data_IF_248450018530
#
_entry.id   IF_248450018530
#
_cell.length_a   1.000
_cell.length_b   1.000
_cell.length_c   1.000
_cell.angle_alpha   90.00
_cell.angle_beta   90.00
_cell.angle_gamma   90.00
#
_symmetry.space_group_name_H-M   'P 1'
#
loop_
_entity.id
_entity.type
_entity.pdbx_description
1 polymer ?
#
# COMPACT_ATOMS: atom_id res chain seq x y z
N UNK A 1 -5.90 -39.08 13.26
CA UNK A 1 -6.24 -37.97 12.96
C UNK A 1 -7.60 -37.64 13.06
N UNK A 2 -8.20 -35.99 13.41
CA UNK A 2 -9.42 -35.64 12.97
C UNK A 2 -9.15 -34.92 11.60
N UNK A 3 -10.20 -35.74 10.87
CA UNK A 3 -10.59 -34.79 9.39
C UNK A 3 -11.91 -34.03 9.62
N UNK A 4 -11.51 -33.15 9.21
CA UNK A 4 -12.76 -31.77 8.55
C UNK A 4 -13.11 -32.00 7.16
N UNK A 5 -14.57 -32.13 7.10
CA UNK A 5 -15.14 -32.49 5.47
C UNK A 5 -16.30 -31.30 5.63
N UNK A 6 -16.06 -30.58 4.55
CA UNK A 6 -16.84 -29.48 4.26
C UNK A 6 -16.73 -29.24 2.62
N UNK A 7 -17.91 -28.75 2.27
CA UNK A 7 -18.54 -28.14 0.43
C UNK A 7 -17.57 -26.90 0.48
N UNK A 8 -17.18 -25.97 1.54
CA UNK A 8 -16.10 -25.05 1.09
C UNK A 8 -15.56 -24.50 2.44
N UNK A 9 -14.46 -24.42 2.18
CA UNK A 9 -13.60 -23.99 3.49
C UNK A 9 -13.32 -22.47 3.76
N UNK A 10 -13.44 -21.47 4.45
CA UNK A 10 -12.96 -20.74 5.22
C UNK A 10 -11.84 -20.56 5.74
N UNK A 11 -10.62 -19.67 5.08
CA UNK A 11 -9.91 -19.49 5.93
C UNK A 11 -9.42 -17.91 6.74
N UNK A 12 -9.96 -18.10 7.70
CA UNK A 12 -10.02 -16.59 8.46
C UNK A 12 -8.83 -16.66 9.33
N UNK A 13 -8.26 -17.55 9.39
CA UNK A 13 -7.07 -17.46 11.01
C UNK A 13 -6.28 -16.18 10.43
N UNK A 14 -5.72 -15.85 11.65
CA UNK A 14 -4.64 -14.59 11.11
C UNK A 14 -3.46 -15.08 10.30
N UNK A 15 -2.96 -16.11 10.68
CA UNK A 15 -1.28 -16.55 9.99
C UNK A 15 -2.09 -17.91 8.80
N UNK A 16 -3.13 -17.84 8.23
CA UNK A 16 -3.67 -18.39 7.21
C UNK A 16 -3.10 -20.40 7.18
N UNK A 17 -3.51 -20.45 8.40
CA UNK A 17 -2.91 -21.99 9.41
C UNK A 17 -3.81 -23.18 7.74
N UNK A 18 -4.67 -22.81 7.46
CA UNK A 18 -5.57 -24.14 6.69
C UNK A 18 -4.48 -24.09 5.17
N UNK A 19 -4.39 -22.52 4.78
CA UNK A 19 -3.35 -22.25 3.43
C UNK A 19 -2.33 -23.15 3.33
N UNK A 20 -1.46 -22.73 4.83
CA UNK A 20 -0.33 -23.24 5.24
C UNK A 20 -0.07 -24.90 4.81
N UNK A 21 -1.19 -25.58 5.72
CA UNK A 21 -1.45 -26.89 5.35
C UNK A 21 -1.85 -27.60 4.33
N UNK A 22 -2.07 -26.70 3.08
CA UNK A 22 -2.59 -26.88 1.97
C UNK A 22 -1.14 -26.76 0.93
N UNK A 23 -0.02 -26.07 1.42
CA UNK A 23 1.00 -25.74 0.98
C UNK A 23 0.58 -24.83 -0.48
N UNK A 24 0.00 -23.59 0.09
CA UNK A 24 -0.65 -22.70 -0.66
C UNK A 24 0.53 -21.69 -1.07
N UNK A 25 1.43 -21.19 -2.10
CA UNK A 25 2.21 -20.89 -2.52
C UNK A 25 1.98 -18.95 -2.21
N UNK A 26 2.97 -18.72 -1.44
CA UNK A 26 3.11 -17.11 -0.84
C UNK A 26 4.64 -16.23 -1.07
N UNK A 27 4.40 -14.46 -1.60
CA UNK A 27 5.28 -13.98 -0.49
C UNK A 27 5.14 -13.57 0.67
N UNK A 28 6.66 -12.87 1.43
CA UNK A 28 6.32 -12.29 2.57
C UNK A 28 6.85 -10.73 2.27
N UNK A 29 5.58 -10.00 3.22
CA UNK A 29 6.11 -8.50 3.15
C UNK A 29 5.90 -7.86 2.03
N UNK A 30 6.96 -7.53 1.84
CA UNK A 30 7.48 -6.68 0.32
C UNK A 30 8.20 -7.36 -0.76
N UNK A 31 8.81 -8.80 -0.68
CA UNK A 31 9.12 -8.84 -1.39
C UNK A 31 9.66 -8.99 -2.68
N UNK A 32 7.81 -8.50 -3.42
CA UNK A 32 7.30 -8.19 -4.75
C UNK A 32 7.89 -6.67 -5.14
N UNK A 33 8.53 -6.08 -4.07
CA UNK A 33 8.88 -4.53 -4.59
C UNK A 33 10.41 -4.86 -3.97
N UNK A 34 10.94 -6.15 -4.05
CA UNK A 34 12.12 -6.42 -3.93
C UNK A 34 13.18 -5.76 -2.71
N UNK A 35 11.82 -5.91 -1.64
CA UNK A 35 12.66 -5.17 -0.11
C UNK A 35 12.13 -6.79 0.49
N UNK A 36 13.09 -7.89 0.65
CA UNK A 36 12.79 -8.78 1.50
C UNK A 36 12.97 -8.38 3.28
N UNK A 37 12.02 -9.46 4.01
CA UNK A 37 12.21 -9.01 5.26
C UNK A 37 11.52 -7.72 5.80
N UNK A 38 10.50 -7.01 5.20
CA UNK A 38 10.18 -5.89 5.26
C UNK A 38 8.68 -6.16 4.94
N UNK A 39 8.22 -5.01 6.24
CA UNK A 39 6.57 -5.65 6.84
C UNK A 39 5.84 -4.46 7.29
N UNK A 40 4.51 -4.26 6.98
CA UNK A 40 3.95 -3.45 7.56
C UNK A 40 3.99 -3.49 8.99
N UNK A 41 3.91 -2.31 10.21
CA UNK A 41 4.12 -2.37 11.48
C UNK A 41 3.00 -2.77 12.16
N UNK A 42 3.30 -3.49 13.53
CA UNK A 42 2.47 -4.13 14.46
C UNK A 42 1.40 -2.76 14.85
N UNK A 43 0.19 -2.68 14.79
CA UNK A 43 -0.59 -1.92 16.12
C UNK A 43 -0.99 -2.75 17.29
N UNK A 44 -0.74 -1.56 17.93
CA UNK A 44 -0.99 -1.34 19.34
C UNK A 44 -2.38 -0.26 20.04
N UNK A 45 -3.23 -0.71 19.84
CA UNK A 45 -4.42 0.19 20.72
C UNK A 45 -4.63 -0.84 21.99
N UNK A 46 -4.20 0.75 22.72
CA UNK A 46 -4.52 0.56 24.33
C UNK A 46 -5.52 1.67 25.17
N UNK A 47 -6.16 0.42 25.68
CA UNK A 47 -7.13 1.56 27.07
C UNK A 47 -6.12 1.95 27.77
N UNK A 48 -7.21 3.39 28.37
CA UNK A 48 -6.48 4.54 29.68
C UNK A 48 -7.98 4.47 30.40
N UNK A 49 -7.85 4.57 31.72
CA UNK A 49 -9.24 4.94 32.55
C UNK A 49 -8.81 6.32 33.52
N UNK A 50 -10.04 7.01 33.52
CA UNK A 50 -9.46 8.19 34.31
C UNK A 50 -9.59 9.41 33.77
N UNK A 51 -10.27 9.33 32.79
CA UNK A 51 -10.08 10.40 31.73
C UNK A 51 -12.04 11.18 32.32
N UNK A 52 -11.60 12.23 32.27
CA UNK A 52 -13.11 13.16 32.28
C UNK A 52 -13.41 13.29 30.77
N UNK A 53 -14.55 12.37 30.28
CA UNK A 53 -15.15 11.97 29.38
C UNK A 53 -15.80 13.09 29.32
N UNK A 54 -16.61 13.69 30.14
CA UNK A 54 -17.68 14.81 30.00
C UNK A 54 -17.00 16.17 29.36
N UNK A 55 -16.39 16.06 29.62
CA UNK A 55 -15.35 17.27 29.58
C UNK A 55 -14.74 17.26 27.92
N UNK A 56 -14.62 16.06 27.80
CA UNK A 56 -13.88 15.14 26.23
C UNK A 56 -15.26 15.60 25.10
N UNK A 57 -16.35 15.55 25.79
CA UNK A 57 -17.75 15.03 24.69
C UNK A 57 -18.23 16.45 24.80
N UNK A 58 -18.19 17.37 25.98
CA UNK A 58 -18.06 18.76 25.39
C UNK A 58 -17.06 19.50 24.57
N UNK A 59 -15.92 19.10 24.60
CA UNK A 59 -14.89 19.88 23.72
C UNK A 59 -15.06 19.21 22.23
N UNK A 60 -15.38 17.77 22.12
CA UNK A 60 -15.75 17.14 21.05
C UNK A 60 -16.94 17.89 19.96
N UNK A 61 -17.52 18.96 20.53
CA UNK A 61 -18.14 20.03 19.53
C UNK A 61 -17.90 21.05 18.75
N UNK A 62 -16.49 21.26 18.85
CA UNK A 62 -15.13 22.19 18.15
C UNK A 62 -14.29 21.08 17.30
N UNK A 63 -14.39 21.16 16.37
CA UNK A 63 -13.14 20.18 15.33
C UNK A 63 -11.60 20.56 16.09
N UNK A 64 -11.81 21.94 16.82
CA UNK A 64 -10.26 22.20 17.42
C UNK A 64 -9.46 20.99 18.30
N UNK A 65 -10.77 20.14 19.14
CA UNK A 65 -10.17 19.41 20.03
C UNK A 65 -9.50 17.88 19.51
N UNK A 66 -10.52 17.59 18.60
CA UNK A 66 -9.86 16.30 18.08
C UNK A 66 -8.50 16.93 17.87
N UNK A 67 -7.64 18.06 16.69
CA UNK A 67 -6.39 18.47 15.97
C UNK A 67 -5.36 18.98 17.33
N UNK A 68 -6.36 19.61 18.20
CA UNK A 68 -5.39 19.55 19.42
C UNK A 68 -4.60 18.46 19.94
N UNK A 69 -5.75 17.31 20.08
CA UNK A 69 -5.36 16.09 20.61
C UNK A 69 -4.37 15.46 19.97
N UNK A 70 -4.53 15.52 18.44
CA UNK A 70 -3.46 14.84 17.51
C UNK A 70 -2.09 15.72 17.49
N UNK A 71 -2.06 17.03 17.60
CA UNK A 71 -1.00 17.97 17.75
C UNK A 71 -0.48 17.28 18.76
N UNK A 72 -0.57 17.26 20.50
CA UNK A 72 0.08 17.10 21.49
C UNK A 72 0.36 15.79 21.13
N UNK A 73 -0.40 14.52 20.56
CA UNK A 73 0.33 13.18 20.05
C UNK A 73 1.25 12.69 19.58
N UNK A 74 1.62 13.66 18.67
CA UNK A 74 2.60 14.31 17.51
C UNK A 74 3.64 14.85 18.03
N UNK A 75 3.63 15.38 19.37
CA UNK A 75 4.14 16.08 20.03
C UNK A 75 5.18 15.31 20.96
N UNK A 76 4.70 13.70 21.20
CA UNK A 76 5.37 13.04 22.61
C UNK A 76 6.52 12.34 21.65
N UNK A 77 7.87 12.80 22.57
CA UNK A 77 9.07 12.47 21.63
C UNK A 77 8.97 10.40 22.33
N UNK A 78 9.38 9.46 21.58
CA UNK A 78 9.15 8.06 21.54
C UNK A 78 10.52 7.75 22.28
N UNK A 79 10.57 6.87 23.21
CA UNK A 79 11.32 6.25 24.29
C UNK A 79 11.87 4.91 23.30
N UNK A 80 11.04 3.88 22.73
CA UNK A 80 11.74 3.02 22.18
C UNK A 80 11.81 3.00 20.92
N UNK A 81 12.79 3.20 20.02
CA UNK A 81 13.38 3.28 18.69
C UNK A 81 12.60 2.17 17.77
N UNK A 82 11.75 1.64 17.84
CA UNK A 82 10.74 0.88 17.27
C UNK A 82 9.51 1.04 16.68
N UNK A 83 9.31 1.90 18.30
CA UNK A 83 7.99 2.56 17.99
C UNK A 83 7.76 3.71 17.04
N UNK A 84 6.34 3.65 16.74
CA UNK A 84 5.71 5.41 16.23
C UNK A 84 4.68 5.24 16.89
N UNK A 85 4.15 6.85 16.39
CA UNK A 85 2.83 7.22 17.03
C UNK A 85 1.97 7.55 15.63
N UNK A 86 1.45 7.32 14.81
CA UNK A 86 1.17 7.41 13.78
C UNK A 86 -0.55 8.16 13.47
N UNK A 87 -1.09 8.82 13.00
CA UNK A 87 -2.36 9.13 12.71
C UNK A 87 -3.15 8.93 13.91
N UNK A 88 -2.80 9.38 15.15
CA UNK A 88 -3.15 9.41 16.68
C UNK A 88 -4.86 9.41 16.68
N UNK A 89 -5.86 8.74 17.54
CA UNK A 89 -7.18 8.76 17.68
C UNK A 89 -7.45 8.08 18.67
N UNK A 90 -8.38 8.46 19.37
CA UNK A 90 -9.53 8.00 20.57
C UNK A 90 -10.82 7.16 20.06
N UNK A 91 -11.42 6.99 20.94
CA UNK A 91 -12.76 6.13 20.92
C UNK A 91 -13.11 5.91 22.46
N UNK A 92 -14.00 6.66 22.77
CA UNK A 92 -14.84 6.78 23.97
C UNK A 92 -15.74 5.30 24.09
N UNK A 93 -14.83 4.54 25.02
CA UNK A 93 -15.33 3.43 25.37
C UNK A 93 -16.99 3.42 26.45
N UNK A 94 -16.36 4.29 27.69
CA UNK A 94 -17.54 4.55 28.51
C UNK A 94 -17.33 5.93 29.24
N UNK A 95 -18.12 6.04 30.19
CA UNK A 95 -17.77 7.22 30.67
C UNK A 95 -16.50 7.90 31.73
N UNK A 96 -15.27 6.98 31.85
CA UNK A 96 -14.23 7.44 31.99
C UNK A 96 -12.70 6.30 31.58
N UNK A 97 -13.52 5.76 30.12
CA UNK A 97 -11.93 5.11 29.63
C UNK A 97 -12.11 5.26 28.14
N UNK A 98 -10.87 5.61 27.58
CA UNK A 98 -10.79 5.99 26.03
C UNK A 98 -9.70 4.29 25.43
N UNK A 99 -10.15 3.56 24.61
CA UNK A 99 -8.82 3.59 23.86
C UNK A 99 -8.38 4.80 22.71
N UNK A 100 -7.25 4.66 22.94
CA UNK A 100 -5.73 5.30 22.11
C UNK A 100 -5.57 4.74 21.14
N UNK A 101 -5.48 5.02 19.61
CA UNK A 101 -4.83 4.18 18.68
C UNK A 101 -4.23 4.96 18.37
N UNK A 102 -3.08 4.79 17.18
CA UNK A 102 -2.13 5.13 16.51
C UNK A 102 -0.72 4.63 16.96
N UNK A 103 -0.37 3.81 17.71
CA UNK A 103 1.06 3.42 18.03
C UNK A 103 1.28 1.93 17.64
N UNK A 104 2.55 2.18 17.07
CA UNK A 104 2.66 1.16 16.14
C UNK A 104 4.32 0.60 16.38
N UNK A 105 4.58 -0.53 15.91
CA UNK A 105 5.89 -1.36 16.38
C UNK A 105 6.83 -1.60 14.85
N UNK A 106 7.43 -1.32 14.65
CA UNK A 106 8.41 -1.38 13.45
C UNK A 106 9.21 -2.65 13.60
N UNK A 107 9.81 -3.42 12.46
CA UNK A 107 10.71 -4.24 12.43
C UNK A 107 10.32 -5.37 13.17
N UNK A 108 9.47 -5.68 13.21
CA UNK A 108 9.16 -7.19 13.60
C UNK A 108 8.93 -8.34 12.86
N UNK A 109 9.43 -9.77 13.19
CA UNK A 109 9.46 -11.06 12.42
C UNK A 109 8.51 -11.59 13.70
N UNK A 110 6.92 -11.68 12.72
CA UNK A 110 6.08 -12.05 13.84
C UNK A 110 5.63 -14.07 13.62
N UNK A 111 7.31 -14.45 12.79
CA UNK A 111 7.34 -16.15 13.13
C UNK A 111 7.71 -16.01 14.33
N UNK A 112 8.74 -15.11 14.81
CA UNK A 112 9.37 -15.00 15.92
C UNK A 112 8.84 -15.05 16.97
N UNK A 113 8.40 -15.97 17.92
CA UNK A 113 7.63 -15.52 18.99
C UNK A 113 8.39 -14.92 20.03
N UNK A 114 9.99 -14.64 20.18
CA UNK A 114 10.62 -13.85 21.04
C UNK A 114 11.01 -12.62 20.91
N UNK A 115 10.76 -12.36 19.57
CA UNK A 115 10.72 -10.96 19.07
C UNK A 115 9.22 -10.35 18.89
N UNK A 116 8.08 -11.32 19.26
CA UNK A 116 7.12 -10.36 18.99
C UNK A 116 6.50 -9.91 20.65
N UNK A 117 7.09 -10.83 21.64
CA UNK A 117 7.07 -10.67 22.75
C UNK A 117 7.60 -9.60 23.58
N UNK A 118 9.44 -9.30 22.92
CA UNK A 118 9.57 -8.21 23.04
C UNK A 118 8.95 -6.90 22.40
N UNK A 119 8.99 -7.30 21.60
CA UNK A 119 8.01 -6.10 21.14
C UNK A 119 6.67 -5.29 21.28
N UNK A 120 5.82 -6.44 21.91
CA UNK A 120 5.14 -6.22 22.72
C UNK A 120 4.52 -5.36 23.84
N UNK A 121 6.39 -5.99 24.78
CA UNK A 121 6.82 -5.01 26.01
C UNK A 121 6.82 -3.79 25.58
N UNK A 122 7.68 -3.38 24.80
CA UNK A 122 8.30 -1.95 24.31
C UNK A 122 7.23 -1.58 23.78
N UNK A 123 6.00 -1.85 23.51
CA UNK A 123 4.75 -1.29 23.01
C UNK A 123 4.08 -0.86 24.18
N UNK A 124 4.10 -1.56 25.44
CA UNK A 124 3.36 -1.35 26.37
C UNK A 124 4.03 -0.39 27.54
N UNK A 125 4.96 -0.45 27.04
CA UNK A 125 5.77 0.48 28.13
C UNK A 125 5.94 1.78 27.20
N UNK A 126 5.77 2.10 25.62
CA UNK A 126 5.45 2.99 25.65
C UNK A 126 3.83 3.81 25.50
N UNK A 127 3.26 3.05 25.76
CA UNK A 127 1.72 2.75 25.72
C UNK A 127 1.41 3.59 27.33
N UNK A 128 2.32 3.27 28.36
CA UNK A 128 2.37 3.91 29.60
C UNK A 128 3.26 5.15 29.47
N UNK A 129 3.91 5.55 28.87
CA UNK A 129 4.86 6.74 28.92
C UNK A 129 3.97 7.71 28.47
N UNK A 130 3.31 7.16 27.16
CA UNK A 130 2.63 8.06 26.47
C UNK A 130 1.28 9.00 27.25
N UNK A 131 0.64 7.62 28.72
CA UNK A 131 -0.54 7.88 29.30
C UNK A 131 0.22 8.60 29.99
N UNK A 132 1.24 8.91 30.57
CA UNK A 132 1.76 9.90 31.69
C UNK A 132 2.40 11.11 31.43
N UNK A 133 2.55 11.01 29.47
CA UNK A 133 2.77 12.28 29.04
C UNK A 133 1.62 13.00 29.22
N UNK A 134 0.40 12.39 28.84
CA UNK A 134 -0.95 12.73 28.44
C UNK A 134 -1.68 13.51 29.75
N UNK A 135 -1.66 12.75 30.87
CA UNK A 135 -1.55 13.06 32.17
C UNK A 135 -1.38 14.46 32.65
N UNK A 136 0.30 14.62 31.96
CA UNK A 136 0.98 15.96 32.18
C UNK A 136 0.74 17.20 31.50
N UNK A 137 -0.02 17.01 30.34
CA UNK A 137 -0.33 18.06 29.28
C UNK A 137 -2.15 18.74 29.24
N UNK A 138 -3.04 17.49 29.22
CA UNK A 138 -4.31 17.77 28.90
C UNK A 138 -5.17 17.46 30.22
N UNK A 139 -6.01 18.58 30.55
CA UNK A 139 -6.48 18.64 31.93
C UNK A 139 -7.62 17.38 31.80
N UNK A 140 -8.29 17.00 30.83
CA UNK A 140 -8.76 15.91 31.24
C UNK A 140 -8.64 14.90 31.31
N UNK A 141 -6.89 14.09 31.17
CA UNK A 141 -6.27 13.16 31.46
C UNK A 141 -5.91 13.53 32.51
N UNK A 142 -5.47 14.87 33.52
CA UNK A 142 -5.12 14.42 34.71
C UNK A 142 -4.86 13.80 35.39
N UNK A 143 -6.12 12.74 36.21
CA UNK A 143 -6.31 11.84 36.74
C UNK A 143 -6.44 10.09 36.07
N UNK A 144 -5.50 10.59 34.62
CA UNK A 144 -5.95 9.03 34.07
C UNK A 144 -4.53 8.07 34.47
N UNK A 145 -4.63 6.89 33.99
CA UNK A 145 -3.95 5.73 34.12
C UNK A 145 -3.96 4.82 32.82
N UNK A 146 -3.02 4.16 33.18
CA UNK A 146 -3.01 3.08 31.70
C UNK A 146 -3.52 2.11 32.72
N UNK A 147 -4.66 1.22 31.47
CA UNK A 147 -5.57 -0.11 31.92
C UNK A 147 -4.84 -0.88 31.56
N UNK A 148 -5.29 -1.46 30.18
CA UNK A 148 -4.27 -2.50 29.43
C UNK A 148 -3.90 -2.32 27.93
N UNK A 149 -3.58 -3.66 27.54
CA UNK A 149 -2.98 -3.67 26.09
C UNK A 149 -3.90 -4.32 25.13
N UNK A 150 -4.05 -4.56 24.05
CA UNK A 150 -5.00 -5.84 23.05
C UNK A 150 -4.42 -7.09 23.90
N UNK A 151 -5.11 -8.15 23.47
CA UNK A 151 -4.16 -9.52 23.99
C UNK A 151 -3.49 -9.91 22.92
N UNK A 152 -3.43 -9.31 21.28
CA UNK A 152 -2.43 -9.75 20.58
C UNK A 152 -2.43 -8.68 19.52
N UNK A 153 -1.22 -8.05 18.88
CA UNK A 153 -1.02 -7.39 18.07
C UNK A 153 -2.22 -7.30 17.25
N UNK A 154 -2.79 -6.44 15.91
CA UNK A 154 -2.77 -6.21 14.55
C UNK A 154 -1.76 -6.27 13.70
N UNK A 155 -2.17 -7.52 13.24
CA UNK A 155 -1.20 -7.56 11.76
C UNK A 155 -1.08 -7.36 10.79
N UNK A 156 -1.26 -5.96 10.17
CA UNK A 156 -1.85 -5.78 9.02
C UNK A 156 -1.53 -5.80 8.08
N UNK A 157 -0.12 -7.02 7.69
CA UNK A 157 0.23 -7.21 6.60
C UNK A 157 1.47 -8.49 7.04
N UNK A 158 1.35 -9.88 6.40
CA UNK A 158 2.82 -10.47 6.92
C UNK A 158 2.95 -11.61 5.30
N UNK A 159 1.90 -12.18 4.97
CA UNK A 159 2.19 -13.45 3.60
C UNK A 159 0.76 -12.70 2.53
N UNK A 160 1.48 -12.75 1.53
CA UNK A 160 0.66 -12.61 0.83
C UNK A 160 0.40 -14.08 -0.16
N UNK A 161 -0.76 -14.28 -0.19
CA UNK A 161 -0.93 -15.99 -0.72
C UNK A 161 -1.07 -15.83 -2.06
N UNK A 162 -0.74 -16.80 -3.39
CA UNK A 162 -0.97 -16.29 -4.53
C UNK A 162 -2.15 -16.99 -4.68
N UNK A 163 -3.13 -16.76 -5.78
CA UNK A 163 -4.81 -16.59 -5.63
C UNK A 163 -4.81 -17.22 -7.14
N UNK A 164 -6.00 -17.41 -7.83
CA UNK A 164 -6.48 -17.22 -9.24
C UNK A 164 -6.25 -15.64 -9.84
N UNK A 165 -6.85 -14.51 -9.57
CA UNK A 165 -5.98 -13.33 -10.04
C UNK A 165 -5.71 -12.52 -8.41
N UNK A 166 -4.10 -11.62 -8.74
CA UNK A 166 -3.92 -11.33 -7.56
C UNK A 166 -4.21 -9.37 -8.57
N UNK A 167 -4.76 -8.86 -6.91
CA UNK A 167 -4.60 -7.51 -7.43
C UNK A 167 -3.51 -6.60 -7.18
N UNK A 168 -3.42 -5.76 -8.24
CA UNK A 168 -2.17 -4.84 -8.08
C UNK A 168 -2.74 -3.92 -8.17
N UNK A 169 -1.70 -2.88 -7.87
CA UNK A 169 -1.73 -1.25 -8.12
C UNK A 169 -2.21 -0.35 -9.20
N UNK A 170 -2.05 -1.01 -10.25
CA UNK A 170 -2.18 -0.77 -11.57
C UNK A 170 -3.61 -0.90 -11.53
N UNK A 171 -4.72 -2.17 -11.04
CA UNK A 171 -6.11 -2.22 -10.95
C UNK A 171 -6.51 -1.22 -10.39
N UNK A 172 -6.04 -0.64 -8.98
CA UNK A 172 -6.51 0.22 -8.21
C UNK A 172 -6.37 1.58 -8.80
N UNK A 173 -5.43 1.46 -9.46
CA UNK A 173 -5.40 3.13 -10.43
C UNK A 173 -6.42 2.93 -11.87
N UNK A 174 -6.64 2.06 -12.04
CA UNK A 174 -7.34 1.86 -13.21
C UNK A 174 -9.02 2.00 -12.90
N UNK A 175 -9.17 2.01 -11.33
CA UNK A 175 -10.68 1.77 -10.84
C UNK A 175 -11.14 0.78 -11.68
N UNK A 176 -10.92 -0.12 -11.35
CA UNK A 176 -11.02 -1.72 -12.20
C UNK A 176 -12.72 -2.36 -11.88
N UNK A 177 -13.71 -2.15 -12.43
CA UNK A 177 -14.48 -2.70 -12.00
C UNK A 177 -14.85 -4.29 -12.60
N UNK A 178 -14.34 -5.87 -12.25
CA UNK A 178 -14.05 -6.96 -12.08
C UNK A 178 -15.68 -7.64 -12.08
N UNK A 179 -16.04 -8.29 -13.40
CA UNK A 179 -16.94 -9.12 -13.74
C UNK A 179 -17.43 -9.92 -12.47
N UNK A 180 -16.61 -10.84 -11.39
CA UNK A 180 -16.62 -11.62 -10.54
C UNK A 180 -16.25 -10.36 -8.98
N UNK A 181 -17.07 -9.45 -9.51
CA UNK A 181 -16.63 -8.76 -7.85
C UNK A 181 -17.18 -9.45 -6.71
N UNK A 182 -16.66 -9.28 -5.66
CA UNK A 182 -17.33 -9.81 -4.17
C UNK A 182 -17.33 -8.51 -3.37
N UNK A 183 -16.35 -7.69 -3.67
CA UNK A 183 -16.71 -6.12 -2.66
C UNK A 183 -16.16 -5.11 -3.13
N UNK A 184 -16.67 -4.15 -3.14
CA UNK A 184 -15.59 -2.69 -3.42
C UNK A 184 -15.49 -1.57 -2.52
N UNK A 185 -14.12 -1.48 -3.11
CA UNK A 185 -13.26 -0.42 -1.94
C UNK A 185 -12.60 0.91 -2.06
N UNK A 186 -12.40 1.83 -1.77
CA UNK A 186 -11.98 3.59 -2.29
C UNK A 186 -10.70 3.71 -1.46
N UNK A 187 -10.13 3.19 -0.66
CA UNK A 187 -9.10 3.73 0.00
C UNK A 187 -7.92 3.52 -0.38
N UNK A 188 -7.62 4.60 -0.60
CA UNK A 188 -6.04 4.94 -0.64
C UNK A 188 -4.59 4.01 -0.80
N UNK A 189 -3.63 3.90 -1.58
CA UNK A 189 -2.79 2.97 -2.02
C UNK A 189 -1.57 3.87 -0.83
N UNK A 190 -1.66 3.09 -0.12
CA UNK A 190 -0.85 3.88 1.55
C UNK A 190 0.90 3.42 1.22
N UNK A 191 2.06 4.19 0.51
CA UNK A 191 3.72 3.73 1.30
C UNK A 191 4.06 4.00 2.36
N UNK A 192 3.56 4.93 3.19
CA UNK A 192 4.16 5.35 4.61
C UNK A 192 4.73 4.36 5.01
N UNK A 193 4.48 3.45 5.16
CA UNK A 193 5.61 2.23 5.55
C UNK A 193 7.16 2.13 5.24
N UNK A 194 7.32 2.78 3.85
CA UNK A 194 8.54 2.72 4.02
C UNK A 194 9.37 3.92 4.11
N UNK A 195 8.74 5.18 4.77
CA UNK A 195 8.96 6.19 5.35
C UNK A 195 9.22 6.43 6.42
N UNK A 196 10.84 7.02 6.83
CA UNK A 196 11.17 7.09 8.35
C UNK A 196 10.33 7.65 9.02
N UNK A 197 9.67 9.21 8.43
CA UNK A 197 9.27 10.27 9.28
C UNK A 197 7.69 10.21 8.75
N UNK A 198 7.17 10.86 10.05
CA UNK A 198 5.61 10.99 10.36
C UNK A 198 5.13 11.67 8.91
N UNK A 199 5.84 11.55 7.53
CA UNK A 199 5.57 11.43 6.30
C UNK A 199 4.15 10.76 5.92
N UNK A 200 3.05 11.33 5.27
CA UNK A 200 2.16 10.55 4.72
C UNK A 200 2.89 10.14 3.40
N UNK A 201 2.73 9.10 2.82
CA UNK A 201 3.18 8.98 1.15
C UNK A 201 2.08 8.17 0.54
N UNK A 202 1.32 8.68 -0.30
CA UNK A 202 -0.35 8.42 -0.81
C UNK A 202 0.50 7.61 -2.44
N UNK A 203 0.36 7.11 -2.81
CA UNK A 203 0.71 6.59 -3.97
C UNK A 203 -0.44 7.18 -4.73
N UNK A 204 -1.82 6.95 -4.56
CA UNK A 204 -2.81 7.13 -5.37
C UNK A 204 -4.21 6.93 -4.22
N UNK A 205 -5.09 7.51 -4.90
CA UNK A 205 -6.66 7.74 -3.82
C UNK A 205 -7.40 7.05 -4.63
N UNK A 206 -8.10 6.35 -5.20
CA UNK A 206 -9.56 5.18 -5.99
C UNK A 206 -10.39 6.28 -5.68
N UNK A 207 -11.10 6.24 -6.80
CA UNK A 207 -12.64 6.65 -6.44
C UNK A 207 -13.48 5.68 -6.11
N UNK A 208 -13.29 4.71 -6.54
CA UNK A 208 -13.67 2.84 -6.59
C UNK A 208 -13.16 2.15 -7.38
N UNK A 209 -12.72 1.15 -6.37
CA UNK A 209 -12.06 -0.16 -7.39
C UNK A 209 -13.18 -1.84 -6.58
N UNK A 210 -13.00 -2.55 -7.25
CA UNK A 210 -13.71 -4.05 -6.88
C UNK A 210 -12.48 -5.19 -6.90
N UNK A 211 -13.14 -5.65 -5.44
CA UNK A 211 -12.75 -6.68 -4.83
C UNK A 211 -13.05 -8.34 -5.80
N UNK A 212 -12.41 -8.98 -7.17
CA UNK A 212 -12.51 -10.16 -7.44
C UNK A 212 -12.60 -11.10 -6.40
N UNK A 213 -13.21 -12.18 -6.96
CA UNK A 213 -13.25 -13.57 -6.43
C UNK A 213 -12.33 -14.13 -6.48
N UNK A 214 -11.56 -13.89 -7.64
CA UNK A 214 -10.31 -14.43 -8.31
C UNK A 214 -9.18 -14.35 -6.76
N UNK A 215 -9.15 -13.29 -6.07
CA UNK A 215 -8.12 -12.53 -5.38
C UNK A 215 -8.39 -13.66 -3.66
N UNK A 216 -9.90 -14.40 -3.60
CA UNK A 216 -10.01 -15.13 -2.75
C UNK A 216 -9.85 -16.50 -2.63
N UNK A 217 -9.54 -16.77 -3.85
CA UNK A 217 -9.73 -18.53 -4.47
C UNK A 217 -7.98 -19.04 -5.03
N UNK A 218 -7.53 -19.18 -3.66
CA UNK A 218 -6.14 -19.73 -3.61
C UNK A 218 -5.47 -20.36 -4.85
N UNK A 219 -4.19 -20.46 -5.50
CA UNK A 219 -4.29 -20.81 -7.09
C UNK A 219 -4.09 -22.39 -7.09
N UNK A 220 -4.16 -23.11 -5.79
CA UNK A 220 -3.80 -24.59 -6.18
C UNK A 220 -5.43 -25.41 -5.40
N UNK A 221 -5.91 -24.32 -5.08
CA UNK A 221 -7.36 -25.10 -4.49
C UNK A 221 -8.38 -24.78 -5.10
N UNK A 222 -9.70 -25.88 -4.75
CA UNK A 222 -10.94 -25.26 -5.34
C UNK A 222 -11.67 -25.36 -4.63
N UNK A 223 -11.96 -25.23 -3.28
CA UNK A 223 -13.29 -25.22 -2.22
C UNK A 223 -12.88 -24.31 -1.13
N UNK A 224 -11.41 -23.63 -1.17
CA UNK A 224 -10.91 -22.65 -0.13
C UNK A 224 -11.08 -21.19 -0.65
N UNK A 225 -11.74 -20.41 0.25
CA UNK A 225 -11.54 -19.07 0.45
C UNK A 225 -10.68 -18.56 1.12
N UNK A 226 -9.89 -17.29 1.06
CA UNK A 226 -8.76 -16.90 1.91
C UNK A 226 -9.36 -15.01 1.67
N UNK A 227 -8.79 -14.51 3.44
CA UNK A 227 -9.53 -13.44 3.43
C UNK A 227 -8.51 -12.27 4.29
N UNK A 228 -8.69 -11.27 4.02
CA UNK A 228 -8.10 -9.94 4.37
C UNK A 228 -6.53 -9.78 3.83
N UNK A 229 -5.92 -9.68 4.86
CA UNK A 229 -4.41 -9.31 4.69
C UNK A 229 -3.49 -10.46 3.90
N UNK A 230 -4.41 -11.33 3.75
CA UNK A 230 -3.62 -12.84 3.06
C UNK A 230 -4.23 -13.08 1.64
N UNK A 231 -4.98 -12.46 1.27
CA UNK A 231 -6.14 -12.46 0.08
C UNK A 231 -4.59 -12.08 -1.14
N UNK A 232 -5.33 -12.68 -2.31
CA UNK A 232 -4.54 -12.18 -3.48
C UNK A 232 -4.33 -11.12 -3.84
N UNK A 233 -3.24 -10.29 -3.54
CA UNK A 233 -3.44 -9.12 -3.63
C UNK A 233 -1.39 -8.52 -3.53
N UNK A 234 -0.87 -7.91 -4.55
CA UNK A 234 0.41 -7.10 -4.51
C UNK A 234 0.49 -6.50 -2.78
N UNK A 235 1.81 -6.66 -2.28
CA UNK A 235 1.98 -6.16 -0.86
C UNK A 235 1.86 -4.87 -0.54
N UNK A 236 1.95 -3.73 -2.10
CA UNK A 236 1.69 -2.11 -2.10
C UNK A 236 -0.28 -2.26 -2.28
N UNK A 237 -0.65 -2.93 -3.21
CA UNK A 237 -2.06 -3.43 -2.98
C UNK A 237 -2.92 -3.75 -2.09
N UNK A 238 -2.41 -4.19 -1.21
CA UNK A 238 -2.65 -4.73 0.04
C UNK A 238 -3.02 -4.10 1.18
N UNK A 239 -2.45 -2.61 1.14
CA UNK A 239 -2.36 -1.24 2.03
C UNK A 239 -3.46 -0.95 1.75
N UNK A 240 -4.44 -0.87 0.52
CA UNK A 240 -5.57 -0.43 -0.06
C UNK A 240 -6.58 -1.67 0.53
N UNK A 241 -6.53 -2.59 -0.25
CA UNK A 241 -7.43 -3.74 -0.18
C UNK A 241 -7.97 -4.30 0.64
N UNK A 242 -6.56 -4.71 1.92
CA UNK A 242 -6.60 -4.97 2.90
C UNK A 242 -7.10 -4.00 4.12
N UNK A 243 -7.58 -2.73 4.02
CA UNK A 243 -8.26 -2.11 5.06
C UNK A 243 -9.38 -2.70 5.72
N UNK A 244 -9.29 -2.34 6.85
CA UNK A 244 -10.57 -3.27 7.50
C UNK A 244 -11.98 -3.27 7.16
N UNK A 245 -12.46 -2.07 6.82
CA UNK A 245 -13.56 -1.93 6.43
C UNK A 245 -13.76 -2.97 5.05
N UNK A 246 -13.08 -2.69 3.94
CA UNK A 246 -12.51 -4.21 2.95
C UNK A 246 -12.59 -5.24 3.41
N UNK A 247 -11.96 -5.71 4.51
CA UNK A 247 -11.70 -7.00 5.15
C UNK A 247 -13.36 -7.55 6.06
N UNK A 248 -13.74 -6.75 6.20
CA UNK A 248 -15.19 -7.11 6.87
C UNK A 248 -16.16 -7.16 5.39
N UNK A 249 -15.92 -6.67 4.58
CA UNK A 249 -17.14 -6.75 3.83
C UNK A 249 -17.04 -8.14 2.59
N UNK A 250 -15.49 -8.15 2.73
CA UNK A 250 -14.79 -9.41 2.19
C UNK A 250 -14.87 -11.05 2.77
N UNK A 251 -15.09 -10.42 4.24
CA UNK A 251 -15.58 -11.61 4.80
C UNK A 251 -17.31 -12.35 4.89
N UNK A 252 -18.09 -11.09 4.43
CA UNK A 252 -18.91 -11.21 4.91
C UNK A 252 -19.24 -12.10 3.14
N UNK A 253 -19.10 -11.42 2.39
CA UNK A 253 -19.26 -12.12 0.76
C UNK A 253 -18.02 -13.50 0.77
N UNK A 254 -17.30 -13.92 1.74
CA UNK A 254 -16.77 -14.93 1.39
C UNK A 254 -18.18 -16.01 1.83
N UNK A 255 -18.93 -15.60 2.74
CA UNK A 255 -19.99 -16.50 3.70
C UNK A 255 -20.89 -16.73 2.58
N UNK A 256 -21.34 -15.75 1.79
CA UNK A 256 -22.20 -15.81 0.62
C UNK A 256 -22.01 -16.62 -0.57
N UNK A 257 -20.94 -15.89 -0.99
CA UNK A 257 -20.15 -17.51 -2.20
C UNK A 257 -20.51 -18.32 -1.57
N UNK A 258 -19.72 -19.29 -0.20
CA UNK A 258 -19.59 -19.94 -0.02
C UNK A 258 -20.81 -20.62 0.39
N UNK A 259 -22.18 -20.37 1.01
CA UNK A 259 -23.50 -20.41 0.65
C UNK A 259 -24.15 -20.58 -0.57
N UNK A 260 -23.69 -19.83 -2.13
CA UNK A 260 -23.95 -19.79 -2.69
C UNK A 260 -23.67 -20.96 -3.96
N UNK A 261 -22.06 -21.53 -3.67
CA UNK A 261 -21.13 -22.52 -4.41
C UNK A 261 -22.03 -23.76 -3.63
N UNK A 262 -22.31 -23.42 -2.26
CA UNK A 262 -23.15 -24.90 -1.92
C UNK A 262 -24.77 -25.22 -2.20
N UNK A 263 -25.65 -23.95 -2.68
CA UNK A 263 -26.93 -24.13 -3.28
C UNK A 263 -26.80 -24.45 -4.77
N UNK A 264 -25.41 -24.29 -5.43
CA UNK A 264 -25.21 -24.41 -6.81
C UNK A 264 -24.35 -25.93 -7.35
N UNK A 265 -24.51 -26.40 -5.95
CA UNK A 265 -22.96 -27.31 -6.17
C UNK A 265 -22.40 -27.19 -7.08
N UNK A 266 -21.76 -26.24 -6.85
CA UNK A 266 -20.33 -25.91 -7.28
C UNK A 266 -19.01 -25.50 -6.63
N UNK A 267 -17.62 -24.85 -6.54
CA UNK A 267 -17.06 -24.43 -6.24
C UNK A 267 -16.47 -23.35 -6.41
N UNK A 268 -15.74 -22.36 -5.56
CA UNK A 268 -15.70 -21.13 -5.60
C UNK A 268 -14.74 -20.95 -6.80
N UNK A 269 -14.03 -21.84 -7.28
CA UNK A 269 -12.81 -21.71 -8.42
C UNK A 269 -13.73 -21.63 -9.40
N UNK A 270 -14.35 -22.39 -9.59
CA UNK A 270 -15.62 -22.98 -10.57
C UNK A 270 -16.43 -22.04 -10.92
N UNK A 271 -16.85 -21.11 -10.26
CA UNK A 271 -17.45 -19.97 -10.37
C UNK A 271 -16.62 -18.49 -11.32
N UNK A 272 -15.58 -18.81 -10.74
CA UNK A 272 -14.86 -17.85 -12.16
C UNK A 272 -14.75 -18.23 -13.39
N UNK A 273 -14.79 -19.33 -13.85
CA UNK A 273 -15.11 -19.59 -15.40
C UNK A 273 -16.37 -19.56 -15.66
N UNK A 274 -16.95 -19.18 -14.80
CA UNK A 274 -18.76 -19.07 -15.16
C UNK A 274 -19.31 -18.32 -16.29
N UNK A 275 -20.21 -18.52 -17.03
CA UNK A 275 -20.66 -17.47 -17.87
C UNK A 275 -21.53 -16.24 -17.14
N UNK A 276 -22.05 -14.88 -18.01
CA UNK A 276 -22.17 -13.83 -17.32
C UNK A 276 -23.49 -13.91 -16.61
N UNK A 277 -24.58 -15.35 -16.88
CA UNK A 277 -25.56 -15.33 -16.56
C UNK A 277 -25.58 -15.40 -14.80
N UNK A 278 -24.54 -16.35 -15.02
CA UNK A 278 -24.55 -17.07 -13.44
C UNK A 278 -23.70 -16.29 -12.73
N UNK A 279 -22.54 -15.28 -13.20
CA UNK A 279 -21.73 -14.00 -12.02
C UNK A 279 -23.03 -13.15 -11.64
N UNK A 280 -23.88 -12.74 -12.59
CA UNK A 280 -25.05 -11.62 -12.62
C UNK A 280 -25.75 -12.59 -11.24
N UNK A 281 -26.00 -13.69 -11.42
CA UNK A 281 -26.70 -14.80 -10.36
C UNK A 281 -25.59 -14.41 -8.75
N UNK A 282 -24.51 -14.94 -8.54
CA UNK A 282 -23.31 -14.34 -7.81
C UNK A 282 -23.79 -12.58 -7.64
N UNK A 283 -23.81 -12.16 -8.19
CA UNK A 283 -23.39 -10.78 -7.57
C UNK A 283 -25.27 -10.33 -6.80
N UNK A 284 -26.36 -10.69 -7.84
CA UNK A 284 -27.83 -10.40 -7.17
C UNK A 284 -27.34 -11.21 -5.98
N UNK A 285 -27.33 -12.42 -5.55
CA UNK A 285 -27.06 -13.26 -3.85
C UNK A 285 -26.28 -12.26 -3.28
N UNK A 286 -25.46 -11.88 -3.56
CA UNK A 286 -24.15 -11.24 -2.67
C UNK A 286 -24.78 -9.62 -2.55
N UNK A 287 -25.34 -8.82 -3.26
CA UNK A 287 -26.37 -7.92 -2.89
C UNK A 287 -27.77 -7.84 -2.19
N UNK A 288 -28.13 -9.21 -2.09
CA UNK A 288 -29.01 -9.71 -1.40
C UNK A 288 -28.53 -10.18 -0.03
N UNK A 289 -27.64 -10.04 0.24
CA UNK A 289 -26.81 -10.16 1.84
C UNK A 289 -26.54 -8.99 2.20
N UNK A 290 -27.05 -7.69 2.10
CA UNK A 290 -26.74 -6.69 2.15
C UNK A 290 -25.40 -5.84 2.04
N UNK A 291 -24.22 -6.59 1.10
CA UNK A 291 -23.06 -5.89 0.48
C UNK A 291 -22.97 -5.04 -1.16
N UNK A 292 -23.38 -4.01 -0.93
CA UNK A 292 -23.00 -2.72 -1.90
C UNK A 292 -21.93 -3.40 -2.96
N UNK A 293 -22.54 -4.17 -4.30
CA UNK A 293 -21.79 -4.19 -5.55
C UNK A 293 -22.44 -3.50 -6.93
N UNK A 294 -22.95 -2.19 -6.89
CA UNK A 294 -23.11 -1.50 -8.39
C UNK A 294 -22.10 -1.71 -9.14
N UNK A 295 -22.47 -1.67 -10.32
CA UNK A 295 -21.42 -1.17 -11.60
C UNK A 295 -20.61 0.09 -11.85
N UNK A 296 -19.50 -0.03 -12.15
CA UNK A 296 -19.28 1.48 -12.22
C UNK A 296 -18.20 2.00 -13.23
N UNK A 297 -17.88 3.04 -14.11
CA UNK A 297 -17.04 3.31 -14.91
C UNK A 297 -16.26 4.24 -14.67
N UNK A 298 -15.03 4.37 -13.98
CA UNK A 298 -14.58 5.52 -12.96
C UNK A 298 -13.22 6.01 -13.75
N UNK A 299 -12.39 6.66 -13.53
CA UNK A 299 -11.02 7.10 -13.89
C UNK A 299 -10.36 8.05 -13.19
N UNK A 300 -9.27 8.02 -12.72
CA UNK A 300 -8.25 9.27 -12.49
C UNK A 300 -8.40 10.05 -13.62
N UNK A 301 -8.45 10.94 -13.35
CA UNK A 301 -8.31 13.17 -13.92
C UNK A 301 -6.98 13.31 -13.61
N UNK A 302 -6.24 13.67 -14.68
CA UNK A 302 -5.31 15.01 -14.32
C UNK A 302 -5.51 16.31 -14.06
N UNK A 303 -5.36 16.30 -12.67
CA UNK A 303 -5.83 17.46 -11.87
C UNK A 303 -5.96 19.17 -12.82
N UNK A 304 -4.54 19.32 -13.71
CA UNK A 304 -4.89 20.41 -14.86
C UNK A 304 -5.23 20.50 -15.80
N UNK A 305 -5.77 19.39 -16.19
CA UNK A 305 -6.61 19.25 -17.95
C UNK A 305 -7.98 18.57 -17.82
N UNK A 306 -8.06 17.68 -16.61
CA UNK A 306 -9.23 16.78 -16.44
C UNK A 306 -9.38 15.57 -17.37
N UNK A 307 -8.31 15.47 -18.01
CA UNK A 307 -8.40 14.26 -18.81
C UNK A 307 -7.87 13.26 -17.70
N UNK A 308 -8.41 11.82 -19.02
CA UNK A 308 -8.19 10.40 -18.03
C UNK A 308 -6.67 10.44 -17.88
N UNK A 309 -5.94 10.35 -16.82
CA UNK A 309 -4.93 9.46 -16.96
C UNK A 309 -4.11 8.61 -17.63
N UNK A 310 -5.09 7.90 -17.98
CA UNK A 310 -5.13 6.54 -19.23
C UNK A 310 -4.81 6.87 -20.17
N UNK A 311 -5.15 8.09 -20.79
CA UNK A 311 -4.72 8.27 -22.13
C UNK A 311 -3.88 9.09 -22.19
N UNK A 312 -3.08 9.39 -21.32
CA UNK A 312 -1.99 9.86 -21.68
C UNK A 312 -0.68 9.39 -22.07
N UNK A 313 0.05 10.23 -22.99
CA UNK A 313 1.12 9.41 -23.44
C UNK A 313 1.72 8.66 -22.56
N UNK A 314 2.24 9.44 -21.44
CA UNK A 314 2.88 8.68 -20.65
C UNK A 314 2.27 7.64 -19.52
N UNK A 315 1.08 7.18 -19.74
CA UNK A 315 0.73 6.70 -18.71
C UNK A 315 1.23 5.21 -18.26
N UNK A 316 1.67 4.27 -19.23
CA UNK A 316 2.09 2.90 -19.35
C UNK A 316 3.13 3.28 -18.31
N UNK A 317 4.31 4.48 -18.50
CA UNK A 317 5.32 4.46 -17.34
C UNK A 317 4.85 4.76 -15.93
N UNK A 318 4.13 5.77 -15.96
CA UNK A 318 3.57 6.20 -14.28
C UNK A 318 2.73 4.92 -13.67
N UNK A 319 1.44 3.97 -14.51
CA UNK A 319 1.43 2.60 -14.12
C UNK A 319 2.49 2.11 -13.67
N UNK A 320 3.76 1.52 -14.43
CA UNK A 320 4.60 0.87 -14.09
C UNK A 320 5.20 1.58 -12.59
N UNK A 321 5.42 2.72 -12.22
CA UNK A 321 6.34 3.63 -11.27
C UNK A 321 5.30 3.15 -10.20
N UNK A 322 4.13 3.68 -10.40
CA UNK A 322 3.01 3.39 -9.18
C UNK A 322 2.96 1.98 -8.60
N UNK A 323 3.11 0.82 -9.55
CA UNK A 323 3.07 -0.67 -9.18
C UNK A 323 3.90 -1.01 -8.08
N UNK A 324 5.15 0.07 -8.07
CA UNK A 324 6.36 -0.71 -7.27
C UNK A 324 6.59 0.81 -6.22
N UNK A 325 5.73 2.12 -6.22
CA UNK A 325 5.06 2.91 -5.44
C UNK A 325 6.51 3.96 -5.39
N UNK A 326 7.62 4.37 -6.32
CA UNK A 326 8.06 4.64 -6.79
C UNK A 326 7.43 6.38 -7.11
N UNK A 327 6.77 6.84 -7.74
CA UNK A 327 5.73 7.84 -7.23
C UNK A 327 4.50 7.99 -6.93
N UNK A 328 4.37 9.24 -6.54
CA UNK A 328 3.19 9.23 -5.58
C UNK A 328 2.41 10.41 -6.38
N UNK A 329 0.88 10.51 -6.45
CA UNK A 329 -0.06 11.33 -6.85
C UNK A 329 -0.80 11.80 -5.74
N UNK A 330 -0.07 11.93 -3.86
CA UNK A 330 -0.86 12.15 -3.06
C UNK A 330 -2.60 11.50 -3.28
N UNK A 331 -3.24 12.46 -2.09
CA UNK A 331 -4.65 12.36 -2.60
C UNK A 331 -5.40 13.10 -3.68
N UNK A 332 -4.90 13.94 -4.21
CA UNK A 332 -5.61 14.73 -5.28
C UNK A 332 -5.00 13.95 -6.56
N UNK A 333 -4.48 13.05 -6.77
CA UNK A 333 -3.54 12.10 -8.03
C UNK A 333 -2.70 12.93 -8.92
N UNK A 334 -2.14 13.82 -8.34
CA UNK A 334 -1.46 14.75 -8.98
C UNK A 334 -0.35 14.07 -9.17
N UNK A 335 0.32 13.68 -10.55
CA UNK A 335 1.55 13.00 -11.10
C UNK A 335 2.80 14.15 -11.12
N UNK A 336 2.20 15.56 -11.39
CA UNK A 336 2.97 16.49 -11.14
C UNK A 336 3.50 16.17 -13.21
N UNK A 337 3.12 15.67 -13.91
CA UNK A 337 3.14 15.24 -15.60
C UNK A 337 4.30 16.09 -16.14
N UNK A 338 3.90 17.60 -16.27
CA UNK A 338 3.56 18.63 -16.65
C UNK A 338 5.20 19.73 -16.23
N UNK A 339 5.78 19.18 -15.32
CA UNK A 339 6.25 19.71 -14.01
C UNK A 339 7.91 19.72 -14.50
N UNK A 340 8.64 20.81 -14.82
CA UNK A 340 10.17 21.16 -15.10
C UNK A 340 10.49 20.14 -13.68
N UNK A 341 11.65 19.45 -14.56
CA UNK A 341 12.72 18.41 -13.76
C UNK A 341 13.79 18.90 -13.07
N UNK A 342 14.18 18.77 -11.92
CA UNK A 342 15.53 18.63 -11.39
C UNK A 342 15.94 17.80 -11.72
N UNK A 343 17.61 17.44 -11.16
CA UNK A 343 18.44 16.10 -11.69
C UNK A 343 18.38 15.36 -10.77
N UNK A 344 18.01 15.72 -9.61
CA UNK A 344 18.00 15.21 -7.99
C UNK A 344 16.89 14.05 -8.27
N UNK A 345 15.38 14.75 -8.94
CA UNK A 345 14.34 13.94 -9.36
C UNK A 345 14.77 12.93 -10.07
N UNK A 346 15.78 12.89 -10.99
CA UNK A 346 15.67 11.80 -11.91
C UNK A 346 16.75 10.67 -11.43
N UNK A 347 17.76 11.32 -10.91
CA UNK A 347 18.71 10.64 -10.52
C UNK A 347 17.98 9.45 -9.22
N UNK A 348 17.33 10.17 -8.11
CA UNK A 348 16.61 9.51 -6.95
C UNK A 348 16.26 8.51 -7.78
N UNK A 349 15.09 8.60 -8.15
CA UNK A 349 14.11 7.85 -9.35
C UNK A 349 14.86 6.42 -9.66
N UNK A 350 15.67 6.99 -10.84
CA UNK A 350 16.83 5.73 -11.20
C UNK A 350 17.68 4.49 -10.20
N UNK A 351 17.72 5.18 -9.31
CA UNK A 351 17.99 4.09 -7.94
C UNK A 351 17.37 3.60 -7.58
N UNK A 352 16.25 3.95 -7.19
CA UNK A 352 15.01 3.67 -6.50
C UNK A 352 14.36 2.43 -7.86
N UNK A 353 14.37 3.05 -9.25
CA UNK A 353 13.70 1.96 -9.83
C UNK A 353 14.54 0.79 -9.79
N UNK A 354 15.70 1.09 -10.02
CA UNK A 354 16.70 -0.11 -10.35
C UNK A 354 17.08 -1.06 -8.78
N UNK A 355 16.85 -0.76 -7.73
CA UNK A 355 16.52 -1.12 -6.35
C UNK A 355 15.40 -2.34 -6.84
N UNK A 356 14.33 -1.55 -6.85
CA UNK A 356 13.02 -2.60 -6.78
C UNK A 356 12.63 -3.25 -7.82
N UNK A 357 13.02 -2.80 -9.16
CA UNK A 357 12.65 -3.97 -10.64
C UNK A 357 13.84 -4.39 -11.18
N UNK A 358 15.30 -4.05 -10.76
CA UNK A 358 16.06 -4.78 -11.21
C UNK A 358 17.33 -4.96 -10.20
N UNK A 359 17.02 -5.43 -8.70
CA UNK A 359 17.86 -5.81 -7.47
C UNK A 359 19.36 -5.62 -7.63
N UNK A 360 19.47 -7.28 -8.46
CA UNK A 360 20.70 -7.74 -8.49
C UNK A 360 21.85 -6.64 -9.86
N UNK A 361 21.15 -6.27 -10.08
CA UNK A 361 21.71 -4.64 -11.07
C UNK A 361 22.31 -3.79 -10.31
N UNK A 362 21.31 -3.59 -9.15
CA UNK A 362 21.90 -2.38 -8.31
C UNK A 362 23.21 -2.51 -7.50
N UNK A 363 24.28 -1.70 -7.84
CA UNK A 363 25.34 -1.73 -7.21
C UNK A 363 25.96 -0.21 -6.84
N UNK A 364 26.87 -0.34 -5.57
CA UNK A 364 27.45 0.56 -5.03
C UNK A 364 27.90 1.69 -5.88
N UNK A 365 28.56 1.26 -6.85
CA UNK A 365 29.28 2.32 -7.97
C UNK A 365 28.20 2.95 -8.90
N UNK A 366 27.22 2.43 -8.94
CA UNK A 366 25.80 3.21 -9.63
C UNK A 366 25.49 3.78 -8.84
N UNK A 367 25.24 4.15 -7.49
CA UNK A 367 24.80 4.73 -6.76
C UNK A 367 26.04 6.31 -6.38
N UNK A 368 27.12 5.70 -6.38
CA UNK A 368 28.13 6.18 -6.66
C UNK A 368 28.34 7.19 -7.93
N UNK A 369 28.49 6.63 -8.82
CA UNK A 369 28.40 7.64 -9.73
C UNK A 369 26.98 8.54 -10.48
N UNK A 370 25.77 8.17 -9.59
CA UNK A 370 25.01 8.98 -9.56
C UNK A 370 24.97 10.50 -8.56
N UNK A 371 25.65 10.18 -7.61
CA UNK A 371 25.84 11.32 -6.49
C UNK A 371 26.02 12.56 -6.88
N UNK A 372 26.37 12.71 -7.80
CA UNK A 372 27.14 14.08 -8.53
C UNK A 372 25.57 15.03 -8.71
N UNK A 373 24.90 14.17 -9.29
CA UNK A 373 23.43 14.35 -9.80
C UNK A 373 22.08 14.64 -9.43
N UNK A 374 22.61 14.60 -7.45
CA UNK A 374 21.29 14.63 -6.42
C UNK A 374 21.42 16.60 -5.97
N UNK A 375 21.40 17.07 -6.84
CA UNK A 375 21.33 18.21 -6.88
C UNK A 375 20.31 19.17 -7.37
N UNK A 376 19.16 20.38 -7.05
CA UNK A 376 18.41 20.88 -7.60
C UNK A 376 18.47 21.65 -8.93
N UNK A 377 19.85 21.44 -9.79
CA UNK A 377 19.95 22.28 -10.40
C UNK A 377 18.51 21.66 -12.25
N UNK A 378 18.50 22.07 -12.96
CA UNK A 378 17.32 21.54 -13.75
C UNK A 378 18.04 20.58 -14.57
N UNK A 379 16.83 19.45 -15.06
CA UNK A 379 17.64 19.01 -15.84
C UNK A 379 16.92 19.23 -17.76
N UNK A 380 17.91 19.06 -17.95
CA UNK A 380 17.87 19.62 -19.70
C UNK A 380 17.95 18.27 -20.15
N UNK A 381 17.62 17.86 -21.76
CA UNK A 381 17.98 16.64 -22.51
C UNK A 381 19.40 16.37 -22.43
N UNK A 382 20.02 16.87 -23.09
CA UNK A 382 21.27 16.51 -22.56
C UNK A 382 22.02 16.01 -21.01
N UNK A 383 21.66 16.57 -20.08
CA UNK A 383 21.92 15.73 -18.75
C UNK A 383 20.92 14.69 -18.31
N UNK A 384 19.69 14.81 -18.66
CA UNK A 384 18.93 13.34 -18.59
C UNK A 384 19.77 12.30 -19.67
N UNK A 385 20.06 12.04 -20.65
CA UNK A 385 20.59 11.46 -20.96
C UNK A 385 22.24 11.11 -20.75
N UNK A 386 22.92 12.00 -20.31
CA UNK A 386 23.97 11.85 -19.40
C UNK A 386 23.68 10.95 -17.77
N UNK A 387 22.72 11.10 -17.37
CA UNK A 387 22.33 10.29 -15.93
C UNK A 387 22.07 8.80 -16.66
N UNK A 388 21.81 8.61 -17.73
CA UNK A 388 20.91 7.31 -17.72
C UNK A 388 22.29 6.43 -17.80
N UNK A 389 23.18 7.60 -19.22
CA UNK A 389 24.53 6.79 -19.56
C UNK A 389 25.24 6.54 -18.61
N UNK A 390 25.32 7.41 -17.65
CA UNK A 390 26.38 7.01 -15.92
C UNK A 390 25.06 5.34 -15.72
N UNK A 391 23.99 5.60 -15.50
CA UNK A 391 23.65 4.87 -14.35
C UNK A 391 24.16 3.13 -15.30
N UNK A 392 24.20 3.35 -16.48
CA UNK A 392 23.66 2.36 -17.04
C UNK A 392 25.60 2.10 -17.27
N UNK A 393 26.38 2.70 -16.87
CA UNK A 393 27.90 2.44 -17.34
C UNK A 393 28.35 2.09 -18.79
N UNK A 394 27.31 3.39 -19.92
CA UNK A 394 27.19 3.06 -20.91
C UNK A 394 28.57 4.26 -21.85
N UNK A 395 28.97 4.18 -22.65
CA UNK A 395 30.58 5.41 -22.94
C UNK A 395 29.38 6.85 -23.58
N UNK A 396 30.31 7.99 -23.82
CA UNK A 396 29.52 8.89 -24.20
C UNK A 396 30.43 10.05 -24.20
N UNK A 397 30.54 10.93 -24.88
CA UNK A 397 31.31 12.12 -25.30
C UNK A 397 30.79 13.17 -24.35
N UNK A 398 31.60 14.25 -23.64
CA UNK A 398 30.85 15.42 -23.38
C UNK A 398 30.41 16.07 -24.11
N UNK A 399 29.46 16.57 -23.80
CA UNK A 399 28.19 17.57 -24.85
C UNK A 399 27.43 16.82 -26.13
N UNK A 400 28.09 14.98 -26.23
CA UNK A 400 26.91 14.23 -27.26
C UNK A 400 26.25 13.12 -26.17
N UNK A 401 25.53 13.57 -25.18
CA UNK A 401 25.19 12.42 -24.26
C UNK A 401 23.78 11.96 -24.97
N UNK A 402 23.00 13.05 -25.36
CA UNK A 402 21.55 12.72 -26.27
C UNK A 402 21.84 12.16 -27.41
N UNK A 403 22.59 12.78 -28.26
CA UNK A 403 23.09 11.59 -29.30
C UNK A 403 23.30 10.04 -28.77
N UNK A 404 24.46 9.83 -28.27
CA UNK A 404 24.96 8.56 -27.83
C UNK A 404 24.05 8.00 -27.57
N UNK A 405 23.21 8.10 -26.12
CA UNK A 405 21.79 7.59 -26.07
C UNK A 405 20.44 7.41 -27.09
N UNK A 406 20.70 7.57 -28.04
CA UNK A 406 19.58 7.76 -29.01
C UNK A 406 20.42 6.93 -29.85
N UNK A 407 21.64 6.51 -29.81
CA UNK A 407 22.33 5.61 -31.04
C UNK A 407 22.20 4.17 -30.40
N UNK A 408 22.13 4.12 -29.01
CA UNK A 408 21.85 2.87 -27.85
C UNK A 408 21.05 2.01 -28.79
N UNK A 409 19.67 2.59 -28.80
CA UNK A 409 18.11 2.16 -28.98
C UNK A 409 17.43 1.87 -27.71
N UNK A 410 18.42 2.13 -26.61
CA UNK A 410 17.66 1.60 -25.65
C UNK A 410 16.81 2.32 -25.13
N UNK A 411 16.65 3.83 -25.12
CA UNK A 411 15.58 4.50 -25.10
C UNK A 411 14.48 4.74 -26.72
N UNK A 412 13.27 4.46 -26.63
CA UNK A 412 12.30 4.33 -27.85
C UNK A 412 13.00 5.96 -28.84
N UNK A 413 12.33 5.75 -29.67
CA UNK A 413 12.50 7.20 -30.72
C UNK A 413 11.68 7.97 -30.50
N UNK A 414 10.23 7.58 -30.21
CA UNK A 414 9.23 8.97 -29.50
C UNK A 414 9.34 9.35 -28.77
N UNK A 415 10.30 8.70 -27.49
CA UNK A 415 10.89 9.73 -26.31
C UNK A 415 11.86 10.78 -27.16
N UNK A 416 13.67 9.95 -27.57
CA UNK A 416 14.57 10.67 -27.81
C UNK A 416 14.22 11.77 -28.69
N UNK A 417 13.29 11.76 -29.95
CA UNK A 417 12.85 12.68 -30.78
C UNK A 417 12.27 13.75 -30.08
N UNK A 418 11.68 14.07 -29.18
CA UNK A 418 11.33 15.03 -28.47
C UNK A 418 11.79 15.69 -27.38
N UNK A 419 13.25 15.21 -27.07
CA UNK A 419 14.39 15.96 -26.50
C UNK A 419 15.41 16.92 -27.16
N UNK A 420 15.48 18.03 -26.75
CA UNK A 420 16.85 18.65 -27.17
C UNK A 420 17.87 18.96 -26.25
N UNK A 421 19.32 19.10 -26.53
CA UNK A 421 20.02 19.09 -25.80
C UNK A 421 19.97 20.15 -24.53
N UNK A 422 19.79 21.37 -24.79
CA UNK A 422 18.93 22.54 -23.72
C UNK A 422 17.47 22.32 -23.62
N UNK A 423 16.87 21.36 -23.96
CA UNK A 423 15.33 21.97 -23.44
C UNK A 423 15.56 20.84 -22.01
N UNK A 424 14.25 21.82 -21.09
CA UNK A 424 13.84 21.36 -20.07
C UNK A 424 13.10 20.08 -20.05
N UNK A 425 13.27 19.31 -19.18
CA UNK A 425 12.42 17.97 -19.04
C UNK A 425 11.42 17.64 -18.33
N UNK A 426 10.52 17.50 -18.49
CA UNK A 426 9.35 17.31 -17.53
C UNK A 426 9.00 15.99 -17.04
N UNK A 427 8.29 15.71 -16.03
CA UNK A 427 8.11 14.89 -15.39
C UNK A 427 7.65 13.33 -16.11
N UNK A 428 6.51 13.48 -16.72
CA UNK A 428 6.28 12.56 -17.58
C UNK A 428 7.44 12.23 -18.52
N UNK A 429 8.71 12.70 -19.08
CA UNK A 429 9.60 11.87 -20.34
C UNK A 429 10.46 11.27 -19.03
N UNK A 430 10.77 12.17 -17.97
CA UNK A 430 11.63 11.38 -16.97
C UNK A 430 10.95 10.14 -16.55
N UNK A 431 9.37 9.87 -16.39
CA UNK A 431 9.22 8.90 -15.90
C UNK A 431 9.50 7.52 -17.21
N UNK A 432 9.18 7.93 -18.39
CA UNK A 432 9.21 7.05 -19.67
C UNK A 432 11.35 7.17 -19.92
N UNK A 433 12.10 7.97 -19.40
CA UNK A 433 13.09 7.45 -19.48
C UNK A 433 14.10 6.74 -18.71
N UNK A 434 13.35 6.91 -17.28
CA UNK A 434 13.93 5.97 -16.18
C UNK A 434 12.90 4.49 -16.71
N UNK A 435 12.03 4.20 -16.78
CA UNK A 435 11.22 2.86 -16.71
C UNK A 435 11.70 2.31 -18.17
N UNK A 436 12.07 2.79 -19.58
CA UNK A 436 13.23 2.47 -20.49
C UNK A 436 14.36 1.89 -20.05
N UNK A 437 14.77 2.75 -19.38
CA UNK A 437 16.20 2.47 -19.53
C UNK A 437 16.80 1.51 -18.46
N UNK A 438 15.65 1.35 -17.19
CA UNK A 438 15.89 -0.06 -16.14
C UNK A 438 15.19 -1.14 -16.61
N UNK A 439 14.16 -1.14 -17.79
CA UNK A 439 13.53 -2.36 -18.86
C UNK A 439 14.92 -3.05 -19.47
N UNK A 440 15.64 -2.01 -19.75
CA UNK A 440 16.65 -2.30 -20.54
C UNK A 440 17.79 -3.47 -20.10
N UNK A 441 18.01 -3.79 -18.85
CA UNK A 441 18.70 -4.06 -17.48
C UNK A 441 18.30 -5.67 -17.12
N UNK A 442 17.02 -5.24 -17.34
CA UNK A 442 16.23 -6.48 -16.64
C UNK A 442 16.30 -7.64 -17.47
#
# INVERSE_FOLDING_TARGET
>A
KKYYKAHVFIDATQKGHLLELCNTPYIKGSEDLGIPDFYAPLEFNFRITGVDVEALRKGRKTTDFIDEFRLVLLAYEKFNPRTKIVSPSFIINDDNDLVISGLQVFNVDVEDEEDLNSAYKEAEEEARLLTAFLKNILIAFKDCTYKEGPENFFIPEYKHYMSRYTLTVADILENKDFRDKVGLCSQEVDASKFISDNIKYVVMKPKVYSIPLGSLVPINLQNVLMLGSKAGFTSLASTSAGSIPTRITVGEAAGLVSAFSTIRSTTPANILSADDNELDALKKYIRRGGIELSDFSESILIPETEEKLTDHWAYSYVRDLVEYGLISGGTENDFKLNYEASQDVMAVLIKNAMLKMAPDKYVASVNQALKPYENNVKLTGEKAAEIILVALSLPYDKGNALEALSDTGIISPHITNQLTPEGNITLDYVYALVIEAVRSIR
#
